data_IF_822610606423
#
_entry.id   IF_822610606423
#
_cell.length_a   1.000
_cell.length_b   1.000
_cell.length_c   1.000
_cell.angle_alpha   90.00
_cell.angle_beta   90.00
_cell.angle_gamma   90.00
#
_symmetry.space_group_name_H-M   'P 1'
#
loop_
_entity.id
_entity.type
_entity.pdbx_description
1 polymer ?
#
# COMPACT_ATOMS: atom_id res chain seq x y z
N UNK A 1 -18.32 -14.32 3.66
CA UNK A 1 -18.50 -13.16 3.27
C UNK A 1 -16.84 -12.44 3.54
N UNK A 2 -16.90 -12.19 2.26
CA UNK A 2 -15.65 -11.37 1.98
C UNK A 2 -15.88 -10.38 2.10
N UNK A 3 -15.04 -9.56 2.87
CA UNK A 3 -15.04 -8.01 3.61
C UNK A 3 -14.28 -7.16 1.98
N UNK A 4 -14.61 -6.48 0.86
CA UNK A 4 -13.62 -5.48 0.85
C UNK A 4 -13.66 -4.17 0.78
N UNK A 5 -12.19 -3.86 1.64
CA UNK A 5 -12.09 -3.30 2.01
C UNK A 5 -10.87 -2.09 1.55
N UNK A 6 -11.29 -2.17 -0.24
CA UNK A 6 -10.35 -1.13 -1.11
C UNK A 6 -11.15 -0.63 -1.73
N UNK A 7 -11.49 0.77 -1.44
CA UNK A 7 -12.04 1.72 -2.68
C UNK A 7 -11.59 2.88 -2.73
N UNK A 8 -10.45 3.37 -3.56
CA UNK A 8 -10.00 4.40 -3.63
C UNK A 8 -10.78 5.42 -3.82
N UNK A 9 -11.45 6.36 -3.55
CA UNK A 9 -11.70 7.88 -4.18
C UNK A 9 -10.80 9.07 -2.89
N UNK A 10 -10.16 9.44 -4.21
CA UNK A 10 -9.21 10.72 -3.45
C UNK A 10 -9.37 12.39 -4.37
N UNK A 11 -10.39 13.16 -3.69
CA UNK A 11 -10.21 14.40 -3.99
C UNK A 11 -8.92 14.84 -3.42
N UNK A 12 -8.17 15.73 -4.50
CA UNK A 12 -6.88 16.62 -4.09
C UNK A 12 -6.70 17.03 -2.92
N UNK A 13 -5.49 16.98 -2.23
CA UNK A 13 -4.34 18.14 -1.45
C UNK A 13 -3.15 17.68 -0.90
N UNK A 14 -2.27 18.00 -1.53
CA UNK A 14 -0.70 17.33 -1.18
C UNK A 14 -0.59 16.24 -0.62
N UNK A 15 0.63 15.38 -1.67
CA UNK A 15 1.34 14.28 -1.60
C UNK A 15 2.57 14.79 -0.74
N UNK A 16 2.34 14.89 0.53
CA UNK A 16 3.60 14.86 1.48
C UNK A 16 3.64 13.57 2.25
N UNK A 17 4.60 13.62 3.15
CA UNK A 17 4.51 12.35 3.96
C UNK A 17 2.78 11.95 4.18
N UNK A 18 2.17 12.91 4.79
CA UNK A 18 1.34 12.50 5.17
C UNK A 18 0.27 12.16 4.19
N UNK A 19 0.24 11.92 2.79
CA UNK A 19 -0.85 11.13 1.87
C UNK A 19 -0.28 9.74 2.09
N UNK A 20 1.14 9.58 2.26
CA UNK A 20 0.96 8.01 2.69
C UNK A 20 0.40 7.92 3.58
N UNK A 21 0.19 8.34 4.65
CA UNK A 21 -1.08 8.41 5.80
C UNK A 21 -2.16 8.32 5.46
N UNK A 22 -2.47 9.05 4.73
CA UNK A 22 -3.77 9.22 4.22
C UNK A 22 -4.77 8.42 2.63
N UNK A 23 -3.56 7.78 2.27
CA UNK A 23 -3.68 6.99 1.47
C UNK A 23 -3.99 5.82 2.28
N UNK A 24 -3.49 5.66 3.17
CA UNK A 24 -3.72 4.16 3.74
C UNK A 24 -4.47 4.89 5.31
N UNK A 25 -5.14 6.14 5.26
CA UNK A 25 -6.01 6.33 6.66
C UNK A 25 -7.66 6.03 5.83
N UNK A 26 -7.52 6.53 4.38
CA UNK A 26 -9.20 6.60 3.96
C UNK A 26 -9.08 4.62 3.53
N UNK A 27 -8.04 4.19 3.68
CA UNK A 27 -7.84 2.34 3.49
C UNK A 27 -8.60 1.82 5.12
N UNK A 28 -8.38 2.73 6.29
CA UNK A 28 -8.53 2.86 7.32
C UNK A 28 -10.02 3.08 7.38
N UNK A 29 -10.34 4.08 6.97
CA UNK A 29 -11.91 4.53 7.10
C UNK A 29 -13.16 3.34 6.74
N UNK A 30 -12.67 2.93 5.82
CA UNK A 30 -13.14 1.66 5.41
C UNK A 30 -13.57 0.43 6.32
N UNK A 31 -12.48 0.30 7.49
CA UNK A 31 -12.86 -0.45 8.24
C UNK A 31 -14.04 -0.41 9.60
N UNK A 32 -14.75 0.84 9.50
CA UNK A 32 -15.65 1.05 10.70
C UNK A 32 -17.33 1.27 10.01
N UNK A 33 -18.01 0.73 8.75
CA UNK A 33 -19.03 0.87 8.72
C UNK A 33 -19.72 -0.66 8.78
N UNK A 34 -19.31 -1.39 10.13
CA UNK A 34 -20.51 -2.29 10.85
C UNK A 34 -22.23 -1.52 11.49
N UNK A 35 -22.35 -0.83 10.90
CA UNK A 35 -23.84 -0.69 11.22
C UNK A 35 -24.74 0.35 10.42
N UNK A 36 -25.52 0.29 9.69
CA UNK A 36 -26.65 0.92 9.15
C UNK A 36 -26.52 2.15 8.06
N UNK A 37 -27.29 1.74 6.61
CA UNK A 37 -27.62 2.58 6.41
C UNK A 37 -26.92 3.82 5.65
N UNK A 38 -26.99 3.91 4.01
CA UNK A 38 -26.44 5.09 3.18
C UNK A 38 -24.79 4.66 2.54
N UNK A 39 -25.03 3.78 1.68
CA UNK A 39 -24.11 3.86 0.39
C UNK A 39 -24.25 4.91 -0.53
N UNK A 40 -23.47 6.06 0.03
CA UNK A 40 -23.23 7.18 -1.45
C UNK A 40 -21.95 6.59 -2.29
N UNK A 41 -22.72 5.75 -3.59
CA UNK A 41 -22.13 4.71 -4.46
C UNK A 41 -20.99 6.31 -5.30
N UNK A 42 -19.74 6.24 -4.88
CA UNK A 42 -18.53 6.94 -5.65
C UNK A 42 -17.41 6.09 -6.25
N UNK A 43 -17.63 5.76 -7.13
CA UNK A 43 -16.33 5.05 -8.16
C UNK A 43 -15.38 5.77 -8.75
N UNK A 44 -14.76 6.86 -8.13
CA UNK A 44 -13.96 8.03 -8.67
C UNK A 44 -12.46 7.71 -8.59
N UNK A 45 -11.81 7.76 -9.73
CA UNK A 45 -9.98 7.33 -9.78
C UNK A 45 -9.78 8.69 -9.75
N UNK A 46 -8.84 9.35 -8.80
CA UNK A 46 -7.79 10.22 -8.53
C UNK A 46 -7.90 11.22 -9.25
N UNK A 47 -7.91 12.56 -9.21
CA UNK A 47 -7.56 13.55 -9.97
C UNK A 47 -6.70 13.97 -9.90
N UNK A 48 -5.25 13.63 -10.86
CA UNK A 48 -4.18 14.07 -10.71
C UNK A 48 -4.23 15.68 -10.84
N UNK A 49 -3.32 17.15 -10.47
CA UNK A 49 -3.61 17.94 -10.55
C UNK A 49 -2.05 18.29 -11.99
N UNK A 50 -1.74 17.22 -12.40
CA UNK A 50 -0.38 16.90 -13.49
C UNK A 50 -1.13 17.35 -15.27
N UNK A 51 -0.30 17.90 -15.99
CA UNK A 51 -1.00 18.39 -17.39
C UNK A 51 -0.68 17.14 -18.59
N UNK A 52 -1.79 15.82 -18.15
CA UNK A 52 -2.12 14.91 -18.99
C UNK A 52 -3.44 15.61 -19.02
N UNK A 53 -4.45 15.31 -20.50
CA UNK A 53 -6.16 15.45 -20.91
C UNK A 53 -5.97 13.93 -19.85
N UNK A 54 -5.82 13.61 -19.00
CA UNK A 54 -6.21 12.08 -18.40
C UNK A 54 -7.64 12.23 -18.29
N UNK A 55 -8.53 11.38 -19.13
CA UNK A 55 -9.73 11.60 -19.00
C UNK A 55 -9.87 10.93 -17.97
N UNK A 56 -11.21 11.26 -16.98
CA UNK A 56 -11.66 10.75 -15.98
C UNK A 56 -12.48 8.94 -16.06
N UNK A 57 -11.81 8.23 -15.55
CA UNK A 57 -12.24 6.66 -16.57
C UNK A 57 -12.78 6.58 -15.12
N UNK A 58 -14.15 6.85 -15.03
CA UNK A 58 -14.88 6.44 -13.83
C UNK A 58 -16.10 5.34 -14.70
N UNK A 59 -16.15 4.07 -13.69
CA UNK A 59 -17.02 2.84 -14.01
C UNK A 59 -18.38 3.68 -13.92
N UNK A 60 -18.82 3.08 -15.34
CA UNK A 60 -20.42 3.80 -15.28
C UNK A 60 -21.55 2.48 -14.32
N UNK A 61 -22.54 2.96 -14.40
CA UNK A 61 -23.55 2.38 -13.02
C UNK A 61 -23.34 0.62 -13.93
N UNK A 62 -23.47 0.26 -15.06
CA UNK A 62 -23.57 -0.96 -15.24
C UNK A 62 -22.50 -1.63 -14.92
N UNK A 63 -21.15 -1.10 -15.41
CA UNK A 63 -19.81 -1.42 -14.98
C UNK A 63 -19.53 -1.76 -13.40
N UNK A 64 -20.23 -0.93 -12.48
CA UNK A 64 -20.09 -0.90 -11.05
C UNK A 64 -20.45 -2.12 -10.83
N UNK A 65 -21.78 -2.34 -11.17
CA UNK A 65 -22.74 -3.25 -10.95
C UNK A 65 -22.32 -4.95 -11.37
N UNK A 66 -21.45 -5.13 -12.63
CA UNK A 66 -20.92 -5.72 -12.98
C UNK A 66 -19.82 -6.27 -12.28
N UNK A 67 -18.76 -5.17 -11.51
CA UNK A 67 -17.98 -5.47 -11.03
C UNK A 67 -18.25 -6.09 -9.78
N UNK A 68 -19.30 -5.34 -8.97
CA UNK A 68 -20.25 -5.95 -7.59
C UNK A 68 -20.40 -7.18 -7.89
N UNK A 69 -21.17 -7.93 -8.60
CA UNK A 69 -21.91 -9.42 -8.88
C UNK A 69 -20.62 -10.02 -9.30
N UNK A 70 -19.30 -9.40 -9.79
CA UNK A 70 -18.31 -10.75 -9.94
C UNK A 70 -17.66 -10.91 -8.72
N UNK A 71 -17.21 -9.76 -7.97
CA UNK A 71 -16.61 -10.31 -7.01
C UNK A 71 -17.64 -11.29 -5.76
N UNK A 72 -18.66 -11.13 -6.06
CA UNK A 72 -19.86 -11.70 -4.79
C UNK A 72 -20.19 -12.86 -5.47
N UNK A 73 -19.76 -13.89 -6.58
CA UNK A 73 -19.98 -14.68 -7.40
C UNK A 73 -18.48 -15.55 -7.23
N UNK A 74 -17.45 -14.51 -7.44
CA UNK A 74 -15.80 -15.44 -7.04
C UNK A 74 -15.57 -15.31 -5.95
N UNK A 75 -15.81 -16.56 -5.56
CA UNK A 75 -15.54 -16.94 -3.99
C UNK A 75 -14.04 -17.65 -4.00
N UNK A 76 -13.06 -17.84 -4.57
CA UNK A 76 -11.79 -19.19 -4.83
C UNK A 76 -10.46 -18.49 -5.70
N UNK A 77 -10.38 -17.08 -6.31
CA UNK A 77 -9.84 -16.48 -6.35
C UNK A 77 -9.01 -15.15 -5.95
N UNK A 78 -7.84 -15.02 -5.49
CA UNK A 78 -7.28 -13.59 -5.01
C UNK A 78 -6.89 -12.66 -6.65
N UNK A 79 -7.74 -11.87 -6.64
CA UNK A 79 -8.00 -11.36 -8.35
C UNK A 79 -8.05 -9.74 -7.94
N UNK A 80 -7.37 -9.26 -8.57
CA UNK A 80 -7.07 -7.78 -8.73
C UNK A 80 -7.97 -7.59 -9.94
N UNK A 81 -9.24 -6.32 -9.85
CA UNK A 81 -9.73 -5.81 -11.06
C UNK A 81 -9.69 -4.68 -11.63
N UNK A 82 -9.24 -3.91 -12.41
CA UNK A 82 -8.57 -2.44 -12.60
C UNK A 82 -9.50 -1.92 -13.87
N UNK A 83 -9.46 -0.71 -14.00
CA UNK A 83 -10.34 -0.10 -15.05
C UNK A 83 -9.83 1.24 -15.96
N UNK A 84 -8.66 1.60 -15.33
CA UNK A 84 -7.73 2.61 -16.16
C UNK A 84 -6.74 1.73 -16.41
N UNK A 85 -6.06 1.97 -17.65
CA UNK A 85 -5.26 1.58 -18.62
C UNK A 85 -4.03 2.53 -18.47
N UNK A 86 -3.01 1.56 -18.57
CA UNK A 86 -1.90 2.42 -18.54
C UNK A 86 -1.57 3.00 -19.77
N UNK A 87 -2.41 4.32 -21.00
CA UNK A 87 -2.34 3.98 -21.51
C UNK A 87 -1.33 5.03 -22.15
N UNK A 88 -1.09 4.38 -23.50
CA UNK A 88 -0.08 4.36 -24.24
C UNK A 88 -0.82 5.38 -25.34
N UNK A 89 -0.46 6.74 -25.12
CA UNK A 89 -1.10 7.84 -26.30
C UNK A 89 -0.26 7.57 -27.42
N UNK A 90 -0.49 6.86 -28.12
CA UNK A 90 0.25 7.24 -29.66
C UNK A 90 0.62 8.22 -30.66
N UNK A 91 1.06 8.87 -29.66
CA UNK A 91 1.88 10.41 -30.46
C UNK A 91 3.20 9.76 -30.36
N UNK A 92 3.63 9.08 -31.06
CA UNK A 92 5.39 8.91 -31.72
C UNK A 92 4.56 8.36 -33.34
N UNK A 93 4.23 9.00 -33.51
CA UNK A 93 4.53 8.85 -35.43
C UNK A 93 6.31 8.95 -35.21
N UNK A 94 6.65 7.95 -35.93
CA UNK A 94 8.18 7.34 -36.44
C UNK A 94 8.88 6.42 -35.40
N UNK A 95 8.58 5.40 -35.52
CA UNK A 95 9.34 4.33 -35.08
C UNK A 95 8.77 3.23 -34.77
N UNK A 96 8.81 2.08 -35.48
CA UNK A 96 7.82 0.61 -34.71
C UNK A 96 8.57 0.10 -33.27
N UNK A 97 8.62 1.27 -32.24
CA UNK A 97 8.88 0.71 -30.74
C UNK A 97 7.74 0.36 -29.93
N UNK A 98 7.58 -0.53 -29.61
CA UNK A 98 6.54 -1.24 -28.54
C UNK A 98 6.99 -0.14 -27.21
N UNK A 99 6.46 0.37 -26.97
CA UNK A 99 6.70 0.56 -25.30
C UNK A 99 6.29 -0.51 -24.56
N UNK A 100 7.46 -1.02 -23.58
CA UNK A 100 7.63 -1.21 -22.66
C UNK A 100 6.88 -1.10 -21.08
N UNK A 101 6.64 -1.79 -20.41
CA UNK A 101 6.40 -1.31 -18.80
C UNK A 101 7.65 -0.78 -18.49
N UNK A 102 8.59 -1.09 -18.77
CA UNK A 102 9.45 -0.28 -17.95
C UNK A 102 10.12 0.90 -18.56
N UNK A 103 9.75 0.65 -20.02
CA UNK A 103 10.04 2.08 -20.77
C UNK A 103 9.24 3.19 -20.42
N UNK A 104 7.76 2.50 -20.19
CA UNK A 104 6.70 3.55 -20.23
C UNK A 104 6.88 4.16 -18.50
N UNK A 105 7.35 3.44 -17.88
CA UNK A 105 8.03 3.84 -16.12
C UNK A 105 8.91 5.00 -16.18
N UNK A 106 9.68 4.70 -17.18
CA UNK A 106 10.87 5.54 -16.95
C UNK A 106 10.62 7.15 -17.72
N UNK A 107 9.91 7.28 -18.72
CA UNK A 107 8.91 8.39 -19.39
C UNK A 107 8.13 9.19 -18.40
N UNK A 108 7.77 8.01 -17.26
CA UNK A 108 6.57 9.04 -16.42
C UNK A 108 7.72 9.43 -15.20
N UNK A 109 8.59 8.61 -14.88
CA UNK A 109 9.61 9.24 -13.87
C UNK A 109 11.24 10.00 -14.02
N UNK A 110 11.05 10.48 -15.07
CA UNK A 110 12.24 11.48 -15.92
C UNK A 110 13.51 10.39 -16.02
N UNK A 111 13.56 9.48 -16.65
CA UNK A 111 14.11 8.26 -16.97
C UNK A 111 15.00 7.49 -16.06
N UNK A 112 14.58 7.36 -14.82
CA UNK A 112 15.03 6.99 -13.35
C UNK A 112 14.39 5.64 -12.72
N UNK A 113 13.43 5.54 -13.51
CA UNK A 113 12.19 4.36 -13.28
C UNK A 113 13.08 3.18 -13.01
N UNK A 114 13.42 2.51 -14.08
CA UNK A 114 14.02 1.23 -13.90
C UNK A 114 15.20 1.09 -12.78
N UNK A 115 16.03 1.69 -12.97
CA UNK A 115 17.11 2.20 -11.92
C UNK A 115 16.83 2.08 -10.77
N UNK A 116 15.93 3.11 -10.57
CA UNK A 116 15.56 3.48 -9.35
C UNK A 116 14.99 1.94 -8.79
N UNK A 117 14.06 1.55 -9.33
CA UNK A 117 13.35 0.44 -8.94
C UNK A 117 14.39 -0.72 -8.19
N UNK A 118 15.19 -0.96 -9.70
CA UNK A 118 16.32 -2.16 -9.05
C UNK A 118 16.81 -2.34 -7.68
N UNK A 119 17.13 -0.73 -7.72
CA UNK A 119 17.76 -0.35 -6.54
C UNK A 119 17.44 -0.23 -5.28
N UNK A 120 16.21 0.27 -5.54
CA UNK A 120 15.18 0.13 -3.88
C UNK A 120 14.74 -1.15 -4.09
N UNK A 121 14.62 -2.18 -4.63
CA UNK A 121 14.35 -3.75 -4.75
C UNK A 121 15.65 -4.67 -3.91
N UNK A 122 16.41 -3.94 -4.83
CA UNK A 122 17.90 -4.82 -4.45
C UNK A 122 18.36 -4.35 -2.80
N UNK A 123 18.12 -3.02 -2.04
CA UNK A 123 17.92 -2.79 -0.83
C UNK A 123 17.13 -3.44 0.08
N UNK A 124 15.96 -3.81 -0.87
CA UNK A 124 14.22 -4.16 0.20
C UNK A 124 15.33 -5.34 1.07
N UNK A 125 15.72 -6.38 0.04
CA UNK A 125 15.86 -7.59 0.05
C UNK A 125 17.30 -8.24 0.27
N UNK A 126 18.57 -6.76 0.11
CA UNK A 126 19.38 -6.94 0.64
C UNK A 126 20.53 -8.18 -0.46
N UNK A 127 20.34 -7.75 -1.73
CA UNK A 127 20.46 -8.60 -3.17
C UNK A 127 21.93 -8.12 -3.30
N UNK A 128 23.05 -9.00 -2.88
CA UNK A 128 24.11 -8.64 -4.03
C UNK A 128 24.14 -7.95 -5.33
N UNK A 129 25.09 -6.90 -5.38
CA UNK A 129 25.22 -6.18 -6.88
C UNK A 129 25.11 -6.81 -7.86
N UNK A 130 25.20 -7.92 -8.09
CA UNK A 130 26.10 -9.17 -9.12
C UNK A 130 24.33 -9.77 -9.72
N UNK A 131 23.47 -9.66 -8.71
CA UNK A 131 22.32 -10.57 -8.99
C UNK A 131 21.07 -9.24 -9.47
N UNK A 132 20.07 -9.66 -10.72
CA UNK A 132 19.12 -9.24 -11.29
C UNK A 132 18.24 -8.86 -10.16
N UNK A 133 17.61 -7.35 -9.87
CA UNK A 133 16.64 -6.78 -8.56
C UNK A 133 15.34 -6.01 -9.24
N UNK A 134 15.53 -6.36 -10.75
CA UNK A 134 14.30 -5.64 -12.01
C UNK A 134 13.79 -6.81 -11.92
N UNK A 135 12.11 -6.87 -11.49
CA UNK A 135 11.45 -7.84 -12.06
C UNK A 135 11.15 -7.93 -13.45
N UNK A 136 11.03 -9.03 -14.39
CA UNK A 136 10.73 -9.15 -15.75
C UNK A 136 9.41 -8.75 -15.59
N UNK A 137 9.26 -8.16 -16.54
CA UNK A 137 7.11 -7.43 -17.19
C UNK A 137 7.25 -7.74 -18.12
N UNK A 138 5.98 -8.59 -19.14
CA UNK A 138 6.37 -9.09 -20.41
C UNK A 138 5.57 -8.71 -21.27
N UNK A 139 6.06 -8.36 -22.63
CA UNK A 139 5.66 -7.85 -23.57
C UNK A 139 4.04 -8.83 -24.88
N UNK A 140 3.41 -9.24 -23.82
CA UNK A 140 2.55 -9.64 -24.06
C UNK A 140 1.73 -9.97 -24.88
N UNK A 141 1.67 -7.86 -25.09
CA UNK A 141 -0.10 -7.22 -25.66
C UNK A 141 -0.86 -6.91 -24.56
N UNK A 142 -0.54 -7.61 -23.51
CA UNK A 142 -1.38 -7.26 -21.93
C UNK A 142 -1.59 -5.72 -21.66
N UNK A 143 -2.53 -5.35 -21.04
CA UNK A 143 -2.92 -4.01 -20.25
C UNK A 143 -2.32 -4.09 -19.06
N UNK A 144 -1.68 -2.92 -18.81
CA UNK A 144 -1.52 -2.88 -16.57
C UNK A 144 -2.76 -1.40 -16.57
N UNK A 145 -2.67 -1.71 -14.85
CA UNK A 145 -3.47 -0.62 -14.36
C UNK A 145 -2.54 0.70 -14.29
N UNK A 146 -3.31 1.94 -14.02
CA UNK A 146 -2.87 2.85 -13.92
C UNK A 146 -3.79 3.63 -13.25
N UNK A 147 -3.21 4.82 -12.67
CA UNK A 147 -4.08 5.59 -11.59
C UNK A 147 -4.79 5.85 -10.13
N UNK A 148 -4.15 4.38 -10.03
CA UNK A 148 -5.14 3.54 -8.29
C UNK A 148 -6.27 3.36 -8.94
N UNK A 149 -6.43 2.87 -10.32
CA UNK A 149 -7.99 2.40 -10.15
C UNK A 149 -8.20 0.89 -10.64
N UNK A 150 -7.78 0.17 -9.16
CA UNK A 150 -8.12 -0.55 -8.59
C UNK A 150 -8.73 -1.49 -7.95
N UNK A 151 -9.49 -3.00 -7.41
CA UNK A 151 -9.79 -3.27 -6.51
C UNK A 151 -9.47 -4.54 -6.26
N UNK A 152 -9.36 -4.95 -4.69
CA UNK A 152 -8.77 -6.53 -4.82
C UNK A 152 -9.72 -6.62 -3.18
N UNK A 153 -9.54 -8.03 -3.17
CA UNK A 153 -9.67 -8.76 -1.41
C UNK A 153 -8.63 -8.13 -0.29
N UNK A 154 -9.36 -7.86 0.89
CA UNK A 154 -8.38 -7.88 2.02
C UNK A 154 -7.48 -7.79 1.92
N UNK A 155 -7.18 -9.33 1.79
CA UNK A 155 -6.38 -10.08 2.09
C UNK A 155 -5.36 -9.59 1.31
N UNK A 156 -4.98 -9.63 -0.41
CA UNK A 156 -4.32 -9.25 -0.91
C UNK A 156 -4.19 -7.54 -0.90
N UNK A 157 -4.62 -6.98 -0.55
CA UNK A 157 -4.68 -5.30 -0.32
C UNK A 157 -3.23 -5.68 1.23
N UNK A 158 -3.82 -6.18 1.93
CA UNK A 158 -2.85 -5.96 2.94
C UNK A 158 -1.38 -6.12 2.78
N UNK A 159 -1.03 -7.70 2.08
CA UNK A 159 0.03 -7.89 1.40
C UNK A 159 0.65 -6.99 0.55
N UNK A 160 -0.25 -6.32 -0.28
CA UNK A 160 -0.02 -5.13 -1.12
C UNK A 160 0.39 -3.75 -0.54
N UNK A 161 -0.05 -3.74 0.64
CA UNK A 161 0.59 -2.24 1.73
C UNK A 161 1.55 -2.89 2.35
N UNK A 162 2.07 -4.29 2.42
CA UNK A 162 3.35 -4.14 3.40
C UNK A 162 4.32 -4.30 2.48
N UNK A 163 4.11 -4.49 1.27
CA UNK A 163 5.24 -4.33 -0.37
C UNK A 163 5.51 -2.99 -0.22
N UNK A 164 4.65 -2.49 -0.47
CA UNK A 164 4.60 -0.80 -1.12
C UNK A 164 5.71 0.05 -0.35
N UNK A 165 5.01 -0.34 0.96
CA UNK A 165 5.60 1.01 2.29
C UNK A 165 7.41 0.06 2.53
N UNK A 166 7.59 -1.00 2.80
CA UNK A 166 8.96 -1.68 2.20
C UNK A 166 9.85 -1.00 1.44
N UNK A 167 8.74 -1.36 0.19
CA UNK A 167 9.47 -0.79 -0.87
C UNK A 167 10.42 0.79 -0.91
N UNK A 168 9.33 1.56 -0.85
CA UNK A 168 8.89 2.86 -0.50
C UNK A 168 10.00 3.80 0.57
N UNK A 169 10.57 2.77 1.65
CA UNK A 169 11.47 3.16 2.64
C UNK A 169 12.62 2.53 1.88
N UNK A 170 12.75 2.01 1.17
CA UNK A 170 13.80 1.38 0.40
C UNK A 170 14.36 2.26 -0.50
N UNK A 171 13.20 3.14 -1.12
CA UNK A 171 13.27 3.57 -2.43
C UNK A 171 14.47 5.32 -1.38
N UNK A 172 13.49 5.71 -0.76
CA UNK A 172 14.21 6.94 0.14
C UNK A 172 15.44 7.00 0.46
N UNK A 173 16.26 5.69 1.07
CA UNK A 173 17.11 5.15 1.37
C UNK A 173 18.08 6.02 0.32
N UNK A 174 17.65 5.70 -1.17
CA UNK A 174 18.48 6.17 -2.24
C UNK A 174 18.91 7.57 -2.54
N UNK A 175 18.12 8.51 -1.77
CA UNK A 175 18.33 10.14 -1.87
C UNK A 175 19.07 10.50 -1.36
N UNK A 176 19.50 9.40 0.08
CA UNK A 176 20.56 10.14 1.15
C UNK A 176 21.75 9.98 0.99
N UNK A 177 22.39 9.13 -0.37
CA UNK A 177 24.10 9.35 -0.97
C UNK A 177 24.43 10.75 -1.64
N UNK A 178 23.21 11.52 -2.01
CA UNK A 178 23.88 13.06 -2.91
C UNK A 178 23.11 13.76 -1.65
N UNK A 179 25.08 13.90 -1.82
CA UNK A 179 25.40 15.70 -0.74
C UNK A 179 24.53 16.57 -1.82
N UNK A 180 24.03 17.44 -0.89
CA UNK A 180 23.52 18.39 -1.51
C UNK A 180 21.98 18.82 -2.24
N UNK A 181 21.18 17.83 -2.13
CA UNK A 181 19.55 17.87 -2.81
C UNK A 181 18.70 17.37 -2.00
N UNK A 182 17.82 17.99 -1.28
CA UNK A 182 16.54 17.37 -1.21
C UNK A 182 15.55 16.83 -2.61
N UNK A 183 16.00 16.75 -3.89
CA UNK A 183 15.31 16.68 -4.66
C UNK A 183 14.71 14.99 -4.96
N UNK A 184 13.62 14.92 -5.35
CA UNK A 184 13.26 13.67 -5.89
C UNK A 184 14.22 13.70 -6.87
N UNK A 185 14.51 11.97 -6.97
CA UNK A 185 15.10 11.20 -7.48
C UNK A 185 14.19 11.10 -9.35
N UNK A 186 13.38 11.09 -9.48
CA UNK A 186 12.16 10.55 -9.89
C UNK A 186 11.07 11.90 -10.75
N UNK A 187 11.56 12.78 -10.32
CA UNK A 187 10.73 14.17 -10.63
C UNK A 187 11.91 15.37 -11.52
N UNK A 188 11.13 15.29 -12.68
CA UNK A 188 11.90 16.46 -13.21
C UNK A 188 11.89 17.91 -13.05
N UNK A 189 10.21 18.26 -12.58
CA UNK A 189 10.16 19.61 -12.33
C UNK A 189 9.95 19.92 -10.47
N UNK A 190 10.17 20.94 -10.09
CA UNK A 190 10.10 21.49 -8.26
C UNK A 190 8.79 20.82 -7.78
N UNK A 191 7.82 20.76 -8.53
CA UNK A 191 5.97 20.35 -8.18
C UNK A 191 6.50 18.63 -7.98
N UNK A 192 7.07 18.27 -9.32
CA UNK A 192 7.17 16.28 -9.25
C UNK A 192 7.89 16.44 -7.83
N UNK A 193 8.86 16.98 -7.47
CA UNK A 193 9.61 16.39 -6.70
C UNK A 193 9.68 16.34 -5.27
N UNK A 194 8.15 17.39 -5.08
CA UNK A 194 7.04 17.52 -3.82
C UNK A 194 6.81 16.16 -3.73
N UNK A 195 6.21 15.13 -4.81
CA UNK A 195 5.21 14.01 -5.03
C UNK A 195 5.78 12.86 -5.59
N UNK A 196 7.31 13.15 -4.96
CA UNK A 196 8.44 12.15 -5.54
C UNK A 196 7.74 10.65 -6.05
N UNK A 197 7.09 10.29 -4.94
CA UNK A 197 6.94 8.50 -5.24
C UNK A 197 5.58 8.55 -5.85
N UNK A 198 4.77 9.69 -6.05
CA UNK A 198 3.12 9.08 -6.35
C UNK A 198 3.28 8.37 -7.80
N UNK A 199 4.15 8.61 -8.48
CA UNK A 199 4.16 8.30 -9.74
C UNK A 199 4.39 6.67 -9.79
N UNK A 200 5.55 6.29 -9.25
CA UNK A 200 6.41 4.71 -9.23
C UNK A 200 4.86 3.77 -8.00
N UNK A 201 4.35 4.47 -6.95
CA UNK A 201 3.11 3.97 -6.47
C UNK A 201 2.08 3.57 -7.13
N UNK A 202 1.95 3.95 -8.26
CA UNK A 202 0.90 3.82 -9.45
C UNK A 202 1.25 2.68 -10.02
N UNK A 203 2.77 2.03 -10.03
CA UNK A 203 2.82 1.31 -11.02
C UNK A 203 3.07 0.26 -10.06
N UNK A 204 3.49 0.24 -8.32
CA UNK A 204 4.16 -0.73 -8.04
C UNK A 204 2.43 -2.49 -7.97
N UNK A 205 1.43 -1.35 -8.05
CA UNK A 205 0.52 -2.93 -7.95
C UNK A 205 0.71 -3.89 -9.09
N UNK A 206 1.16 -3.44 -10.44
CA UNK A 206 1.08 -4.38 -11.59
C UNK A 206 2.49 -5.05 -11.24
N UNK A 207 3.29 -4.48 -10.93
CA UNK A 207 4.97 -5.55 -10.10
C UNK A 207 4.32 -6.52 -9.51
N UNK A 208 3.80 -5.82 -8.15
CA UNK A 208 3.40 -6.92 -6.99
C UNK A 208 2.54 -7.86 -7.83
N UNK A 209 1.23 -7.47 -8.19
CA UNK A 209 -0.07 -8.27 -8.87
C UNK A 209 0.72 -9.19 -9.67
N UNK A 210 1.60 -9.27 -10.89
CA UNK A 210 2.30 -10.08 -11.80
C UNK A 210 3.42 -11.06 -11.08
N UNK A 211 3.70 -10.97 -10.27
CA UNK A 211 4.83 -11.48 -9.75
C UNK A 211 4.36 -12.02 -8.27
N UNK A 212 3.18 -11.83 -7.78
CA UNK A 212 2.76 -12.53 -6.75
C UNK A 212 1.64 -13.81 -7.10
N UNK A 213 1.58 -13.74 -8.15
CA UNK A 213 0.30 -14.84 -8.97
C UNK A 213 -0.97 -14.58 -9.01
N UNK A 214 -1.14 -13.20 -9.03
CA UNK A 214 -2.60 -12.85 -8.45
C UNK A 214 -3.02 -12.53 -10.06
N UNK A 215 -4.64 -13.17 -10.12
CA UNK A 215 -5.41 -12.91 -11.40
C UNK A 215 -5.69 -11.13 -11.59
N UNK A 216 -5.31 -10.76 -12.71
CA UNK A 216 -5.38 -9.81 -13.53
C UNK A 216 -6.18 -9.54 -14.14
N UNK A 217 -8.02 -8.54 -14.14
CA UNK A 217 -8.64 -8.84 -14.49
C UNK A 217 -9.14 -7.21 -14.91
N UNK A 218 -8.66 -7.23 -16.10
CA UNK A 218 -9.61 -5.67 -16.75
C UNK A 218 -11.16 -5.60 -16.57
N UNK A 219 -11.57 -4.20 -16.42
CA UNK A 219 -13.28 -4.38 -16.43
C UNK A 219 -13.00 -2.84 -17.42
N UNK A 220 -14.16 -3.03 -18.38
CA UNK A 220 -14.44 -1.96 -19.08
C UNK A 220 -15.24 -1.15 -18.79
N UNK A 221 -14.69 0.14 -18.59
CA UNK A 221 -15.45 1.34 -17.82
C UNK A 221 -16.86 1.40 -17.85
N UNK A 222 -17.34 1.40 -19.52
CA UNK A 222 -18.70 1.59 -19.91
C UNK A 222 -19.22 0.38 -20.18
N UNK A 223 -19.07 -0.51 -20.45
CA UNK A 223 -20.25 -2.12 -20.69
C UNK A 223 -19.79 -2.86 -19.48
N UNK A 224 -18.83 -2.92 -18.30
CA UNK A 224 -18.94 -3.55 -17.17
C UNK A 224 -18.04 -5.04 -18.03
N UNK A 225 -17.79 -5.35 -19.30
CA UNK A 225 -16.94 -6.35 -19.63
C UNK A 225 -15.84 -6.49 -19.00
N UNK A 226 -15.63 -7.77 -18.42
CA UNK A 226 -13.67 -8.62 -17.87
C UNK A 226 -13.13 -9.48 -19.10
N UNK A 227 -12.13 -8.82 -18.81
CA UNK A 227 -11.14 -9.70 -19.43
C UNK A 227 -9.60 -9.79 -18.09
N UNK A 228 -9.68 -11.12 -18.69
CA UNK A 228 -8.40 -11.41 -17.44
C UNK A 228 -6.98 -10.96 -18.72
N UNK A 229 -6.28 -10.36 -17.82
CA UNK A 229 -4.56 -9.90 -18.31
C UNK A 229 -3.45 -10.02 -18.18
N UNK A 230 -2.96 -11.07 -18.66
CA UNK A 230 -1.33 -11.63 -18.60
C UNK A 230 -2.07 -13.30 -17.77
N UNK A 231 -2.27 -13.87 -18.63
CA UNK A 231 -2.80 -15.11 -17.84
C UNK A 231 -1.70 -15.87 -16.89
N UNK A 232 -2.44 -16.07 -15.47
CA UNK A 232 -1.13 -16.79 -14.67
C UNK A 232 -0.68 -18.04 -15.06
N UNK A 233 -1.65 -18.81 -16.14
CA UNK A 233 -0.44 -19.67 -17.48
C UNK A 233 0.60 -19.55 -17.50
N UNK A 234 0.33 -18.66 -18.50
CA UNK A 234 1.76 -17.91 -19.37
C UNK A 234 2.97 -17.69 -18.25
N UNK A 235 2.65 -16.88 -17.42
CA UNK A 235 3.85 -16.99 -16.52
C UNK A 235 4.42 -17.63 -15.51
N UNK A 236 4.22 -18.91 -15.45
CA UNK A 236 4.61 -19.74 -15.03
C UNK A 236 6.02 -20.03 -15.04
N UNK A 237 7.19 -19.64 -13.92
CA UNK A 237 8.82 -19.89 -14.22
C UNK A 237 9.51 -18.37 -14.62
N UNK A 238 8.60 -17.30 -14.29
CA UNK A 238 8.97 -15.90 -14.58
C UNK A 238 8.07 -15.08 -13.17
N UNK A 239 7.17 -15.45 -12.66
CA UNK A 239 7.31 -15.10 -11.08
C UNK A 239 8.40 -14.93 -10.58
N UNK A 240 8.14 -14.02 -10.13
CA UNK A 240 9.50 -13.59 -8.61
C UNK A 240 8.47 -14.02 -7.45
N UNK A 241 7.39 -15.34 -7.39
CA UNK A 241 6.76 -15.40 -6.27
C UNK A 241 7.70 -15.54 -4.61
N UNK A 242 9.11 -15.79 -4.74
CA UNK A 242 9.90 -15.79 -3.52
C UNK A 242 10.17 -14.52 -2.99
N UNK A 243 9.99 -13.76 -4.05
CA UNK A 243 9.96 -12.39 -3.53
C UNK A 243 8.77 -12.06 -2.79
N UNK A 244 7.46 -11.87 -3.29
CA UNK A 244 6.29 -11.06 -3.15
C UNK A 244 6.16 -12.39 -1.98
N UNK A 245 6.12 -13.23 -1.18
CA UNK A 245 5.76 -14.07 -0.55
C UNK A 245 5.41 -13.51 1.03
N UNK A 246 4.12 -13.85 1.28
CA UNK A 246 3.30 -13.26 2.07
C UNK A 246 3.91 -13.35 3.55
N UNK A 247 4.32 -14.53 3.52
CA UNK A 247 5.32 -14.68 4.84
C UNK A 247 6.52 -13.89 4.68
N UNK A 248 7.46 -13.64 3.98
CA UNK A 248 8.39 -13.11 3.52
C UNK A 248 8.19 -11.58 3.82
N UNK A 249 7.23 -10.98 3.12
CA UNK A 249 6.66 -9.82 3.36
C UNK A 249 6.10 -9.28 4.91
N UNK A 250 5.42 -10.37 5.58
CA UNK A 250 5.46 -9.95 6.70
C UNK A 250 6.47 -9.60 7.72
N UNK A 251 7.08 -10.69 7.83
CA UNK A 251 8.48 -11.16 8.65
C UNK A 251 9.38 -9.56 8.73
N UNK A 252 9.73 -8.73 7.23
CA UNK A 252 10.45 -8.10 6.85
C UNK A 252 9.64 -6.70 7.70
N UNK A 253 7.88 -5.98 7.34
CA UNK A 253 7.64 -5.46 8.44
C UNK A 253 7.30 -5.76 9.72
N UNK A 254 7.51 -6.78 9.94
CA UNK A 254 7.67 -6.65 11.69
C UNK A 254 9.23 -6.51 12.10
N UNK A 255 10.19 -6.76 11.21
CA UNK A 255 11.66 -6.29 11.63
C UNK A 255 11.54 -5.21 11.69
N UNK A 256 11.42 -4.36 10.71
CA UNK A 256 11.16 -2.90 10.80
C UNK A 256 10.31 -2.07 11.84
N UNK A 257 9.00 -2.36 12.34
CA UNK A 257 8.66 -1.88 13.21
C UNK A 257 9.12 -2.15 14.19
N UNK A 258 9.78 -3.34 14.93
CA UNK A 258 10.96 -3.72 15.56
C UNK A 258 12.15 -2.90 16.34
N UNK A 259 12.74 -2.50 14.66
CA UNK A 259 13.83 -1.40 15.00
C UNK A 259 13.36 -0.81 15.04
N UNK A 260 12.57 0.22 14.49
CA UNK A 260 11.75 1.43 15.04
C UNK A 260 11.23 1.98 16.55
N UNK A 261 10.70 0.78 17.25
CA UNK A 261 10.21 0.95 18.22
C UNK A 261 11.42 0.58 19.69
N UNK A 262 12.82 -0.19 19.37
CA UNK A 262 14.03 0.31 19.55
C UNK A 262 14.86 1.42 19.46
N UNK A 263 13.95 1.95 18.91
CA UNK A 263 14.95 3.38 18.22
C UNK A 263 16.31 2.74 17.34
N UNK A 264 16.73 1.69 16.84
CA UNK A 264 17.73 1.47 15.87
C UNK A 264 17.24 2.03 14.73
N UNK A 265 17.41 3.47 14.49
CA UNK A 265 17.44 4.05 13.24
C UNK A 265 18.33 4.13 12.66
N UNK A 266 18.03 3.20 11.18
CA UNK A 266 19.52 2.80 10.38
C UNK A 266 19.84 4.47 9.76
N UNK A 267 18.86 5.19 9.70
CA UNK A 267 19.46 6.58 9.18
C UNK A 267 18.67 7.85 9.79
N UNK A 268 19.33 9.03 9.78
CA UNK A 268 18.98 10.41 10.27
C UNK A 268 17.11 10.31 9.25
N UNK A 269 16.77 10.18 8.31
CA UNK A 269 15.86 10.22 7.55
C UNK A 269 15.47 9.10 7.39
N UNK A 270 14.51 8.29 7.73
CA UNK A 270 13.37 7.43 7.55
C UNK A 270 12.05 7.28 7.83
N UNK A 271 11.58 6.85 6.96
CA UNK A 271 9.86 6.83 6.27
C UNK A 271 9.16 6.37 7.49
N UNK A 272 10.16 5.23 7.62
CA UNK A 272 9.91 4.27 8.99
C UNK A 272 9.50 4.81 10.04
N UNK A 273 8.29 4.60 11.31
CA UNK A 273 6.97 4.08 11.01
C UNK A 273 5.97 5.08 10.57
N UNK A 274 6.50 6.44 9.67
CA UNK A 274 5.26 7.55 9.73
C UNK A 274 4.87 6.83 8.32
N UNK A 275 5.09 5.36 7.81
CA UNK A 275 4.35 4.97 6.45
C UNK A 275 2.88 4.32 7.03
N UNK A 276 2.25 4.81 8.57
CA UNK A 276 1.30 3.86 9.16
C UNK A 276 1.58 3.08 10.29
N UNK A 277 0.42 2.39 10.66
CA UNK A 277 0.50 1.80 12.25
C UNK A 277 0.69 0.19 11.94
N UNK A 278 2.30 0.14 12.41
CA UNK A 278 2.43 -1.64 11.91
C UNK A 278 2.34 -2.48 13.71
N UNK A 279 1.44 -3.19 13.36
CA UNK A 279 0.89 -4.08 14.51
C UNK A 279 1.94 -5.61 14.60
N UNK A 280 3.03 -5.56 15.57
CA UNK A 280 4.09 -7.00 15.73
C UNK A 280 3.70 -7.43 16.74
N UNK A 281 4.28 -8.80 17.34
CA UNK A 281 4.26 -9.10 18.29
C UNK A 281 4.75 -8.91 19.22
N UNK A 282 5.88 -7.79 19.43
CA UNK A 282 6.59 -7.16 20.81
C UNK A 282 5.53 -5.94 21.40
N UNK A 283 4.69 -5.55 20.61
CA UNK A 283 3.48 -4.65 20.68
C UNK A 283 2.88 -5.33 21.52
N UNK A 284 2.06 -6.48 21.05
CA UNK A 284 0.90 -7.14 22.26
C UNK A 284 1.65 -7.34 23.68
N UNK A 285 3.28 -7.61 23.40
CA UNK A 285 3.48 -8.84 24.73
C UNK A 285 3.60 -7.35 25.32
N UNK A 286 4.25 -6.23 24.95
CA UNK A 286 4.61 -4.89 25.98
C UNK A 286 3.05 -4.61 26.60
N UNK A 287 1.78 -4.40 26.07
CA UNK A 287 0.53 -4.37 26.70
C UNK A 287 0.14 -5.79 27.40
N UNK A 288 0.31 -6.57 27.07
CA UNK A 288 0.18 -7.85 28.09
C UNK A 288 0.89 -7.64 29.02
N UNK A 289 2.18 -7.30 29.04
CA UNK A 289 2.84 -7.20 30.23
C UNK A 289 2.52 -6.00 31.21
N UNK A 290 2.05 -4.87 30.68
CA UNK A 290 1.76 -3.70 31.28
C UNK A 290 0.10 -3.60 31.61
N UNK A 291 -0.62 -4.49 31.08
CA UNK A 291 -1.54 -5.30 31.86
C UNK A 291 -2.00 -6.23 33.58
N UNK A 292 -0.71 -6.85 32.87
CA UNK A 292 -0.16 -7.80 34.32
C UNK A 292 0.12 -6.53 35.01
N UNK A 293 1.34 -5.93 35.26
CA UNK A 293 1.73 -4.80 36.14
C UNK A 293 0.64 -4.23 36.88
N UNK A 294 -0.35 -3.62 36.03
CA UNK A 294 -1.80 -2.51 36.23
C UNK A 294 -2.55 -3.54 37.22
N UNK A 295 -2.51 -5.15 36.89
CA UNK A 295 -3.41 -5.79 37.66
C UNK A 295 -2.62 -6.34 39.06
N UNK A 296 -0.94 -5.87 38.88
CA UNK A 296 -0.84 -6.52 40.11
C UNK A 296 -0.30 -5.44 41.11
N UNK A 297 -0.66 -3.88 40.79
CA UNK A 297 -0.60 -2.54 41.33
C UNK A 297 -2.43 -2.62 42.56
N UNK A 298 -3.20 -3.10 41.17
CA UNK A 298 -4.49 -2.77 41.70
C UNK A 298 -4.99 -3.79 43.06
N UNK A 299 -4.31 -4.91 42.86
CA UNK A 299 -4.06 -5.89 44.22
C UNK A 299 -3.37 -5.64 45.29
N UNK A 300 -2.02 -4.61 44.77
CA UNK A 300 -1.65 -4.25 46.22
C UNK A 300 -2.47 -3.31 46.66
N UNK A 301 -2.75 -2.08 46.16
CA UNK A 301 -3.48 -1.21 46.55
C UNK A 301 -5.46 -1.53 46.98
N UNK A 302 -5.69 -2.80 46.79
CA UNK A 302 -6.72 -3.05 47.34
C UNK A 302 -6.52 -4.13 48.54
N UNK A 303 -5.53 -4.81 48.38
CA UNK A 303 -5.11 -5.48 50.20
C UNK A 303 -4.08 -4.15 51.16
N UNK A 304 -3.90 -3.11 50.50
CA UNK A 304 -3.27 -1.93 51.88
C UNK A 304 -4.63 -1.25 52.14
N UNK A 305 -5.62 -1.23 51.41
CA UNK A 305 -7.32 -0.60 51.17
C UNK A 305 -7.75 -1.60 52.84
N UNK A 306 -7.63 -2.97 52.13
CA UNK A 306 -8.10 -3.88 53.26
C UNK A 306 -7.58 -3.63 54.27
N UNK A 307 -6.13 -3.78 54.95
CA UNK A 307 -5.59 -3.81 55.84
C UNK A 307 -5.73 -2.11 56.66
N UNK A 308 -5.74 -0.96 56.18
CA UNK A 308 -6.32 0.09 56.40
C UNK A 308 -7.85 0.02 57.38
N UNK A 309 -8.49 -0.40 56.57
CA UNK A 309 -10.26 -0.66 57.02
C UNK A 309 -9.74 -1.68 58.48
N UNK A 310 -9.31 -2.62 58.38
CA UNK A 310 -8.94 -3.66 59.56
C UNK A 310 -8.43 -2.58 60.96
N UNK A 311 -7.18 -1.94 60.52
CA UNK A 311 -6.75 -0.90 61.34
C UNK A 311 -7.82 0.08 61.75
N UNK A 312 -8.08 0.68 61.25
CA UNK A 312 -8.96 2.09 61.53
C UNK A 312 -10.40 1.99 61.65
N UNK A 313 -11.09 0.65 60.87
CA UNK A 313 -12.34 0.88 60.79
C UNK A 313 -12.45 1.88 59.34
N UNK A 314 -13.92 1.58 59.56
CA UNK A 314 -14.73 1.68 57.98
C UNK A 314 -15.04 3.61 58.27
N UNK A 315 -13.82 4.21 57.54
CA UNK A 315 -14.10 5.98 57.87
C UNK A 315 -15.01 6.65 56.62
N UNK A 316 -16.36 6.53 56.89
CA UNK A 316 -17.35 7.11 56.10
C UNK A 316 -17.35 8.30 56.19
N UNK A 317 -16.99 9.00 55.43
CA UNK A 317 -17.38 10.43 55.32
C UNK A 317 -18.48 10.85 55.17
N UNK A 318 -18.80 11.51 56.43
CA UNK A 318 -20.38 12.26 56.44
C UNK A 318 -20.80 12.67 54.87
N UNK A 319 -21.77 12.52 54.76
CA UNK A 319 -22.69 13.20 53.56
C UNK A 319 -22.70 14.52 54.24
N UNK A 320 -22.45 15.80 54.05
CA UNK A 320 -22.88 17.09 54.44
C UNK A 320 -23.39 17.49 55.91
N UNK A 321 -22.90 18.64 55.94
CA UNK A 321 -23.53 19.47 56.66
C UNK A 321 -23.58 20.71 55.95
#
# INVERSE_FOLDING_TARGET
>A
MIHITGILNVSLGECSLLQIEWIIFTIYLGLVFSRGVLLERWFQCATSPWRFKINKVSLSVKAEEALERTILAETEGDVIYYWARLALESRVTEGNNILTFWSICDILNGGHCRAAFEEAFRRMYGLPSHIEALPPMPEDGGHWSALHCWVMPTPSFMEFVMFSRIFVDSLDSLGNNLNKTTTCLLGLSELEKKHCYCRILELLVNVWAYHSARKMVYIDPHSGSLEEQHPIEERKGIMWTKYFNSTLLKSTDEDLAEAADDKDHPRERWLWPLTGEVHWQGIYEREREERYRQKMDKKLKTKDKLLRRQKHGYSQKTLGL
#
